data_IF_286114862918
#
_entry.id   IF_286114862918
#
_cell.length_a   1.000
_cell.length_b   1.000
_cell.length_c   1.000
_cell.angle_alpha   90.00
_cell.angle_beta   90.00
_cell.angle_gamma   90.00
#
_symmetry.space_group_name_H-M   'P 1'
#
loop_
_entity.id
_entity.type
_entity.pdbx_description
1 polymer ?
#
# COMPACT_ATOMS: atom_id res chain seq x y z
N UNK A 1 15.63 14.01 6.87
CA UNK A 1 14.38 14.18 8.08
C UNK A 1 15.20 15.40 9.45
N UNK A 2 14.68 16.28 10.01
CA UNK A 2 15.69 17.01 11.38
C UNK A 2 14.01 17.56 11.74
N UNK A 3 14.00 16.06 12.63
CA UNK A 3 13.54 16.08 13.81
C UNK A 3 14.19 17.47 15.00
N UNK A 4 14.28 18.29 14.78
CA UNK A 4 15.14 19.59 15.74
C UNK A 4 14.87 18.93 17.07
N UNK A 5 16.02 18.48 18.29
CA UNK A 5 16.11 18.37 19.57
C UNK A 5 14.81 18.90 20.37
N UNK A 6 14.48 17.71 20.78
CA UNK A 6 13.17 17.73 21.79
C UNK A 6 11.91 17.64 21.01
N UNK A 7 11.69 17.74 20.14
CA UNK A 7 10.03 17.30 19.42
C UNK A 7 9.90 15.89 19.38
N UNK A 8 9.43 15.43 20.42
CA UNK A 8 8.96 14.05 20.77
C UNK A 8 7.43 13.89 19.54
N UNK A 9 7.78 12.96 18.46
CA UNK A 9 6.62 12.77 17.64
C UNK A 9 5.48 11.56 17.87
N UNK A 10 4.27 11.21 17.70
CA UNK A 10 4.02 9.68 17.98
C UNK A 10 4.25 8.87 16.79
N UNK A 11 4.36 7.53 17.31
CA UNK A 11 4.93 6.27 15.90
C UNK A 11 4.46 7.09 14.91
N UNK A 12 2.66 6.85 15.10
CA UNK A 12 1.90 7.26 13.51
C UNK A 12 2.38 8.50 12.87
N UNK A 13 2.45 9.49 13.69
CA UNK A 13 2.98 10.51 12.82
C UNK A 13 4.49 10.17 12.33
N UNK A 14 5.41 9.92 12.99
CA UNK A 14 6.55 9.40 12.21
C UNK A 14 6.32 8.60 10.88
N UNK A 15 5.99 7.23 11.01
CA UNK A 15 5.57 6.12 10.07
C UNK A 15 4.99 7.04 8.60
N UNK A 16 4.00 8.25 9.28
CA UNK A 16 2.90 8.80 7.93
C UNK A 16 4.23 10.23 6.91
N UNK A 17 5.22 10.40 7.82
CA UNK A 17 6.05 11.44 7.40
C UNK A 17 7.04 10.54 6.65
N UNK A 18 7.35 9.62 6.93
CA UNK A 18 8.35 8.54 6.07
C UNK A 18 7.78 7.86 5.11
N UNK A 19 6.47 7.59 4.80
CA UNK A 19 5.99 6.57 3.88
C UNK A 19 5.26 7.86 2.81
N UNK A 20 4.74 8.67 3.72
CA UNK A 20 3.33 9.35 2.66
C UNK A 20 3.70 10.86 2.39
N UNK A 21 4.57 11.59 2.98
CA UNK A 21 5.08 12.78 2.85
C UNK A 21 4.86 13.66 1.18
N UNK A 22 4.58 14.33 1.02
CA UNK A 22 4.39 14.40 -0.32
C UNK A 22 5.82 15.18 -0.60
N UNK A 23 6.61 15.77 -0.06
CA UNK A 23 8.00 15.84 -0.58
C UNK A 23 8.81 14.91 -0.42
N UNK A 24 9.22 14.09 0.21
CA UNK A 24 9.77 13.29 0.70
C UNK A 24 9.44 11.74 0.78
N UNK A 25 8.38 11.48 0.86
CA UNK A 25 7.63 10.52 1.35
C UNK A 25 7.56 9.22 0.61
N UNK A 26 8.42 7.75 0.90
CA UNK A 26 8.92 6.92 0.59
C UNK A 26 8.02 6.07 -0.87
N UNK A 27 6.35 6.32 -0.52
CA UNK A 27 5.47 5.85 -1.71
C UNK A 27 5.30 7.29 -2.29
N UNK A 28 5.89 8.34 -2.42
CA UNK A 28 5.83 9.66 -3.06
C UNK A 28 6.65 9.84 -4.35
N UNK A 29 8.30 9.52 -3.91
CA UNK A 29 9.71 9.96 -4.62
C UNK A 29 9.85 9.21 -5.56
N UNK A 30 9.62 7.82 -5.54
CA UNK A 30 9.67 6.92 -6.95
C UNK A 30 8.89 5.58 -6.51
N UNK A 31 8.75 4.84 -7.88
CA UNK A 31 7.78 3.96 -7.25
C UNK A 31 8.03 2.21 -7.00
N UNK A 32 7.69 1.72 -5.86
CA UNK A 32 8.48 0.75 -5.19
C UNK A 32 7.91 -0.27 -5.96
N UNK A 33 6.85 -0.50 -6.14
CA UNK A 33 6.47 -1.84 -7.07
C UNK A 33 7.24 -2.50 -8.35
N UNK A 34 7.44 -3.64 -8.37
CA UNK A 34 7.42 -4.61 -9.59
C UNK A 34 9.08 -5.30 -9.11
N UNK A 35 9.76 -5.95 -10.60
CA UNK A 35 11.00 -6.82 -10.42
C UNK A 35 11.91 -5.24 -10.79
N UNK A 36 12.13 -4.27 -11.09
CA UNK A 36 12.29 -3.22 -11.05
C UNK A 36 12.60 -2.60 -9.49
N UNK A 37 11.43 -2.41 -8.62
CA UNK A 37 11.13 -1.67 -7.78
C UNK A 37 12.12 -2.35 -6.39
N UNK A 38 11.94 -1.89 -4.80
CA UNK A 38 12.00 -2.50 -3.97
C UNK A 38 11.31 -3.92 -3.35
N UNK A 39 10.52 -4.03 -4.16
CA UNK A 39 9.74 -5.27 -3.68
C UNK A 39 8.26 -5.67 -4.89
N UNK A 40 8.26 -7.22 -5.08
CA UNK A 40 6.83 -7.41 -5.61
C UNK A 40 5.42 -7.71 -5.02
N UNK A 41 4.60 -7.15 -5.67
CA UNK A 41 3.52 -8.19 -4.72
C UNK A 41 2.32 -9.13 -5.58
N UNK A 42 1.63 -9.80 -4.89
CA UNK A 42 0.53 -10.78 -5.45
C UNK A 42 0.71 -10.61 -7.10
N UNK A 43 -0.43 -9.33 -7.06
CA UNK A 43 -0.63 -9.20 -8.14
C UNK A 43 0.44 -8.91 -9.80
N UNK A 44 1.53 -8.78 -9.25
CA UNK A 44 3.29 -8.73 -10.39
C UNK A 44 3.05 -10.49 -10.18
N UNK A 45 2.62 -10.85 -9.41
CA UNK A 45 3.30 -12.45 -9.39
C UNK A 45 2.62 -13.61 -10.61
N UNK A 46 1.26 -13.51 -10.25
CA UNK A 46 0.03 -13.90 -11.15
C UNK A 46 -1.10 -13.47 -11.28
N UNK A 47 -1.64 -13.32 -12.27
CA UNK A 47 -2.74 -13.05 -13.20
C UNK A 47 -3.64 -13.64 -11.87
N UNK A 48 -3.78 -14.85 -11.97
CA UNK A 48 -4.47 -15.97 -10.95
C UNK A 48 -4.63 -15.27 -9.48
N UNK A 49 -4.18 -14.31 -8.94
CA UNK A 49 -4.17 -13.73 -7.26
C UNK A 49 -5.64 -12.87 -8.31
N UNK A 50 -5.58 -12.10 -9.01
CA UNK A 50 -6.89 -10.98 -9.42
C UNK A 50 -7.92 -11.96 -9.53
N UNK A 51 -7.89 -12.80 -10.16
CA UNK A 51 -8.83 -13.67 -10.66
C UNK A 51 -9.83 -14.06 -9.81
N UNK A 52 -9.18 -14.55 -8.38
CA UNK A 52 -9.46 -15.39 -7.20
C UNK A 52 -10.04 -14.35 -6.54
N UNK A 53 -9.60 -13.23 -6.48
CA UNK A 53 -10.09 -11.76 -5.41
C UNK A 53 -11.34 -11.50 -6.46
N UNK A 54 -11.14 -11.92 -7.67
CA UNK A 54 -12.48 -11.21 -8.40
C UNK A 54 -13.59 -12.41 -8.63
N UNK A 55 -13.44 -13.53 -8.35
CA UNK A 55 -14.75 -14.97 -8.13
C UNK A 55 -14.95 -14.64 -6.40
N UNK A 56 -14.08 -14.33 -5.90
CA UNK A 56 -14.40 -13.99 -3.82
C UNK A 56 -15.32 -13.03 -3.96
N UNK A 57 -15.34 -11.46 -5.04
CA UNK A 57 -16.20 -10.28 -4.87
C UNK A 57 -17.41 -10.89 -5.54
N UNK A 58 -17.58 -11.22 -6.47
CA UNK A 58 -18.43 -11.43 -7.27
C UNK A 58 -19.36 -12.57 -6.56
N UNK A 59 -19.31 -13.80 -5.93
CA UNK A 59 -19.42 -14.61 -5.43
C UNK A 59 -20.05 -13.97 -4.10
N UNK A 60 -19.40 -13.37 -2.90
CA UNK A 60 -19.94 -12.66 -1.61
C UNK A 60 -20.79 -11.88 -2.15
N UNK A 61 -21.16 -11.00 -3.06
CA UNK A 61 -21.79 -9.99 -3.49
C UNK A 61 -23.27 -10.58 -3.88
N UNK A 62 -23.08 -12.34 -4.65
CA UNK A 62 -24.26 -12.88 -5.09
C UNK A 62 -24.92 -13.34 -3.09
N UNK A 63 -23.96 -13.77 -2.36
CA UNK A 63 -24.40 -13.72 -1.30
C UNK A 63 -24.92 -13.11 -0.44
N UNK A 64 -25.05 -11.78 -0.97
CA UNK A 64 -25.39 -11.04 0.04
C UNK A 64 -26.77 -10.47 -0.57
N UNK A 65 -26.97 -11.33 -1.33
CA UNK A 65 -28.47 -10.93 -2.20
C UNK A 65 -28.55 -9.66 -2.90
N UNK A 66 -27.53 -9.69 -3.30
CA UNK A 66 -27.07 -8.12 -4.65
C UNK A 66 -28.76 -7.52 -4.82
N UNK A 67 -28.49 -6.41 -4.69
CA UNK A 67 -29.38 -5.11 -5.11
C UNK A 67 -30.38 -5.94 -6.57
#
# INVERSE_FOLDING_TARGET
MLIGHNKKISLDRFIYKSLYDKDNGYYIKNNPFGKKGDFITSPNISVLFSEMISIWLISFWENLKKP
#
